data_IF_836444935635
#
_entry.id   IF_836444935635
#
_cell.length_a   1.000
_cell.length_b   1.000
_cell.length_c   1.000
_cell.angle_alpha   90.00
_cell.angle_beta   90.00
_cell.angle_gamma   90.00
#
_symmetry.space_group_name_H-M   'P 1'
#
loop_
_entity.id
_entity.type
_entity.pdbx_description
1 polymer ?
#
# COMPACT_ATOMS: atom_id res chain seq x y z
N UNK A 1 -12.08 -11.16 4.82
CA UNK A 1 -11.07 -11.57 3.67
C UNK A 1 -10.68 -9.62 4.09
N UNK A 2 -9.63 -9.36 3.50
CA UNK A 2 -9.22 -8.19 3.27
C UNK A 2 -8.67 -7.63 1.99
N UNK A 3 -8.52 -6.36 1.92
CA UNK A 3 -8.64 -5.76 0.49
C UNK A 3 -7.89 -4.69 0.30
N UNK A 4 -6.71 -5.04 0.08
CA UNK A 4 -5.44 -3.71 0.44
C UNK A 4 -4.89 -3.35 -1.24
N UNK A 5 -4.51 -2.32 -1.51
CA UNK A 5 -3.85 -1.45 -2.36
C UNK A 5 -2.23 -2.30 -2.40
N UNK A 6 -1.98 -2.68 -3.93
CA UNK A 6 -0.71 -2.85 -4.37
C UNK A 6 -0.07 -1.94 -3.69
N UNK A 7 1.45 -1.91 -3.11
CA UNK A 7 2.09 -1.10 -2.54
C UNK A 7 1.94 -0.34 -1.12
N UNK A 8 0.50 -0.65 -0.72
CA UNK A 8 0.49 0.05 0.55
C UNK A 8 0.47 -0.58 2.24
N UNK A 9 1.02 -0.60 2.67
CA UNK A 9 1.82 -1.32 4.41
C UNK A 9 1.71 -2.81 3.60
N UNK A 10 2.72 -3.11 3.54
CA UNK A 10 3.34 -4.46 3.14
C UNK A 10 3.57 -5.33 4.17
N UNK A 11 3.62 -4.36 5.17
CA UNK A 11 3.81 -5.33 6.78
C UNK A 11 2.69 -6.12 7.02
N UNK A 12 1.53 -5.22 6.88
CA UNK A 12 0.36 -5.54 7.48
C UNK A 12 -0.05 -6.69 6.30
N UNK A 13 0.23 -6.73 4.93
CA UNK A 13 -0.11 -7.34 4.17
C UNK A 13 0.22 -9.07 4.72
N UNK A 14 1.72 -8.94 5.04
CA UNK A 14 2.27 -10.17 5.38
C UNK A 14 2.22 -11.09 6.85
N UNK A 15 1.34 -10.07 7.87
CA UNK A 15 1.31 -10.03 9.17
C UNK A 15 -0.24 -10.58 9.07
N UNK A 16 -1.32 -10.28 8.20
CA UNK A 16 -2.70 -10.53 8.18
C UNK A 16 -2.66 -12.07 7.05
N UNK A 17 -1.32 -12.31 6.42
CA UNK A 17 -1.62 -13.64 6.15
C UNK A 17 -1.19 -14.65 6.76
N UNK A 18 0.27 -14.16 7.80
CA UNK A 18 0.25 -14.79 8.75
C UNK A 18 -0.82 -15.46 9.70
N UNK A 19 -1.25 -14.52 10.56
CA UNK A 19 -2.52 -14.80 10.88
C UNK A 19 -3.71 -15.80 10.20
N UNK A 20 -3.60 -15.89 8.73
CA UNK A 20 -4.63 -17.02 8.34
C UNK A 20 -5.91 -16.07 7.78
N UNK A 21 -5.67 -15.01 7.22
CA UNK A 21 -6.69 -14.26 7.15
C UNK A 21 -6.52 -14.29 5.44
N UNK A 22 -7.46 -14.33 4.45
CA UNK A 22 -7.45 -14.10 3.13
C UNK A 22 -7.27 -12.93 2.95
N UNK A 23 -6.24 -12.16 2.27
CA UNK A 23 -5.60 -10.90 2.01
C UNK A 23 -5.92 -11.17 0.16
N UNK A 24 -6.78 -10.25 -0.60
CA UNK A 24 -6.90 -9.72 -1.60
C UNK A 24 -6.30 -8.32 -2.12
N UNK A 25 -4.86 -8.33 -2.99
CA UNK A 25 -4.37 -7.19 -2.90
C UNK A 25 -4.91 -6.74 -4.64
N UNK A 26 -5.19 -5.87 -4.83
CA UNK A 26 -5.38 -4.80 -6.01
C UNK A 26 -4.51 -4.21 -6.77
N UNK A 27 -4.10 -4.34 -7.90
CA UNK A 27 -2.48 -4.25 -8.44
C UNK A 27 -3.56 -3.31 -9.55
N UNK A 28 -2.75 -2.00 -9.84
CA UNK A 28 -3.23 -1.14 -10.67
C UNK A 28 -2.22 -1.58 -12.11
N UNK A 29 -2.63 -1.89 -13.24
CA UNK A 29 -1.72 -2.26 -14.22
C UNK A 29 -2.23 -0.99 -15.45
N UNK A 30 -0.81 -1.06 -16.35
CA UNK A 30 -1.16 -0.48 -17.91
C UNK A 30 -0.42 0.97 -17.51
N UNK A 31 -0.04 1.68 -18.66
CA UNK A 31 0.86 2.88 -18.73
C UNK A 31 -0.03 4.30 -18.03
N UNK A 32 -1.48 3.94 -18.03
CA UNK A 32 -2.32 5.55 -17.67
C UNK A 32 -2.55 4.84 -15.75
N UNK A 33 -2.02 3.92 -15.22
CA UNK A 33 -2.75 3.57 -14.12
C UNK A 33 -2.21 4.90 -13.01
N UNK A 34 -1.50 5.83 -13.23
CA UNK A 34 -1.04 7.08 -12.21
C UNK A 34 -2.28 8.16 -12.48
N UNK A 35 -2.78 8.56 -14.25
CA UNK A 35 -3.55 9.00 -14.20
C UNK A 35 -5.16 8.59 -13.50
N UNK A 36 -4.89 7.62 -13.82
CA UNK A 36 -6.52 7.17 -12.96
C UNK A 36 -6.60 7.23 -11.21
N UNK A 37 -5.24 6.93 -10.97
CA UNK A 37 -4.86 6.91 -9.61
C UNK A 37 -5.18 8.35 -9.03
N UNK A 38 -4.89 9.13 -9.80
CA UNK A 38 -4.52 10.23 -8.98
C UNK A 38 -6.06 10.96 -9.28
N UNK A 39 -6.89 10.46 -10.22
CA UNK A 39 -8.38 10.92 -10.26
C UNK A 39 -9.10 10.28 -9.08
N UNK A 40 -8.96 8.95 -8.85
CA UNK A 40 -9.80 8.38 -7.67
C UNK A 40 -9.06 8.84 -6.36
N UNK A 41 -7.95 9.04 -6.31
CA UNK A 41 -7.10 9.72 -5.23
C UNK A 41 -8.15 11.51 -5.07
N UNK A 42 -8.09 12.21 -5.95
CA UNK A 42 -8.36 13.55 -6.20
C UNK A 42 -10.08 13.84 -5.04
N UNK A 43 -10.76 12.88 -5.30
CA UNK A 43 -12.18 12.41 -5.17
C UNK A 43 -12.57 12.46 -3.70
N UNK A 44 -11.43 12.16 -3.07
CA UNK A 44 -11.86 11.98 -1.28
C UNK A 44 -9.88 12.63 -1.15
N UNK A 45 -9.64 13.38 -0.63
CA UNK A 45 -8.32 14.02 0.11
C UNK A 45 -7.85 13.67 1.36
N UNK A 46 -8.59 12.83 1.85
CA UNK A 46 -8.19 12.08 3.69
C UNK A 46 -7.55 10.33 3.43
N UNK A 47 -8.34 10.26 2.04
CA UNK A 47 -7.31 8.90 0.92
C UNK A 47 -5.76 8.80 0.93
N UNK A 48 -5.54 9.90 0.19
CA UNK A 48 -4.53 10.73 -0.03
C UNK A 48 -3.15 10.67 0.61
N UNK A 49 -3.68 11.50 1.88
CA UNK A 49 -2.74 11.72 3.18
C UNK A 49 -2.61 10.48 4.08
N UNK A 50 -3.57 9.09 4.03
CA UNK A 50 -3.29 7.95 4.34
C UNK A 50 -2.42 7.12 3.64
N UNK A 51 -2.86 7.33 2.46
CA UNK A 51 -1.22 6.58 1.35
C UNK A 51 -0.02 6.71 1.44
N UNK A 52 -0.02 8.23 1.06
CA UNK A 52 1.20 8.78 1.85
C UNK A 52 1.96 8.87 2.67
N UNK A 53 1.01 8.71 3.99
CA UNK A 53 1.83 8.32 5.07
C UNK A 53 2.25 6.88 5.36
N UNK A 54 1.31 6.14 4.93
CA UNK A 54 1.90 4.22 5.07
C UNK A 54 3.06 4.27 4.14
N UNK A 55 3.19 5.04 2.38
CA UNK A 55 3.94 5.43 1.85
C UNK A 55 5.29 5.64 2.68
N UNK A 56 5.62 6.68 2.81
CA UNK A 56 6.30 7.14 3.91
C UNK A 56 6.99 6.49 5.39
N UNK A 57 5.70 6.10 6.13
CA UNK A 57 6.83 4.68 6.69
C UNK A 57 7.47 3.86 6.71
N UNK A 58 6.56 3.23 5.30
CA UNK A 58 7.37 2.28 4.60
C UNK A 58 9.06 2.21 4.03
N UNK A 59 9.21 3.67 4.00
CA UNK A 59 10.67 3.95 3.70
C UNK A 59 11.75 3.88 4.78
N UNK A 60 10.95 3.98 6.01
CA UNK A 60 12.19 4.08 7.25
C UNK A 60 11.97 2.34 7.85
N UNK A 61 11.33 1.74 7.38
CA UNK A 61 11.62 0.20 7.83
C UNK A 61 13.06 -0.26 6.77
N UNK A 62 12.48 -0.15 5.41
CA UNK A 62 13.92 -0.55 4.20
C UNK A 62 15.39 0.04 4.66
N UNK A 63 15.54 0.88 6.09
CA UNK A 63 16.83 1.42 6.34
C UNK A 63 17.47 0.71 7.68
N UNK A 64 16.53 0.01 8.19
CA UNK A 64 17.09 -0.66 9.57
C UNK A 64 17.44 -2.47 9.36
N UNK A 65 17.36 -3.00 7.76
CA UNK A 65 18.21 -3.92 7.83
C UNK A 65 19.08 -4.63 7.09
N UNK A 66 20.00 -3.70 6.75
CA UNK A 66 21.62 -4.24 6.19
C UNK A 66 22.63 -4.07 7.05
N UNK A 67 22.69 -5.42 8.21
CA UNK A 67 23.89 -4.89 8.90
C UNK A 67 23.32 -6.16 10.08
N UNK A 68 24.68 -7.22 10.41
CA UNK A 68 25.01 -8.10 11.45
C UNK A 68 23.86 -9.34 10.84
#
# INVERSE_FOLDING_TARGET
>A
EFQMLYGIRRDLQMRLRREGYRVRIYVPFGREWYPYFMRRLAERPANVMFVLGSLVRERGERGAGRGA
#
